data_IF_560671275380
#
_entry.id   IF_560671275380
#
_cell.length_a   1.000
_cell.length_b   1.000
_cell.length_c   1.000
_cell.angle_alpha   90.00
_cell.angle_beta   90.00
_cell.angle_gamma   90.00
#
_symmetry.space_group_name_H-M   'P 1'
#
loop_
_entity.id
_entity.type
_entity.pdbx_description
1 polymer ?
#
# COMPACT_ATOMS: atom_id res chain seq x y z
N UNK A 1 -34.28 -26.00 12.62
CA UNK A 1 -34.35 -24.67 12.89
C UNK A 1 -35.37 -24.30 14.34
N UNK A 2 -34.71 -23.73 15.38
CA UNK A 2 -35.63 -23.75 16.60
C UNK A 2 -36.81 -22.15 16.12
N UNK A 3 -38.11 -22.30 17.04
CA UNK A 3 -39.04 -21.61 16.79
C UNK A 3 -38.23 -19.69 16.95
N UNK A 4 -37.24 -19.60 17.78
CA UNK A 4 -36.88 -18.68 18.24
C UNK A 4 -35.74 -17.66 17.01
N UNK A 5 -35.21 -19.02 16.59
CA UNK A 5 -34.33 -18.76 15.44
C UNK A 5 -34.74 -18.25 14.22
N UNK A 6 -36.36 -19.43 13.96
CA UNK A 6 -36.96 -19.30 12.76
C UNK A 6 -37.63 -17.90 12.30
N UNK A 7 -37.84 -17.05 13.68
CA UNK A 7 -38.90 -15.78 14.20
C UNK A 7 -37.83 -14.87 13.66
N UNK A 8 -36.60 -15.25 14.29
CA UNK A 8 -35.84 -13.86 13.92
C UNK A 8 -35.10 -13.79 12.39
N UNK A 9 -35.33 -15.18 11.59
CA UNK A 9 -34.86 -15.01 10.49
C UNK A 9 -35.76 -14.90 9.77
N UNK A 10 -37.03 -14.81 10.02
CA UNK A 10 -38.24 -14.52 9.12
C UNK A 10 -38.38 -12.37 9.28
N UNK A 11 -37.73 -12.05 10.56
CA UNK A 11 -37.24 -10.59 10.72
C UNK A 11 -36.28 -10.12 9.81
N UNK A 12 -35.47 -10.80 9.71
CA UNK A 12 -34.24 -10.48 8.85
C UNK A 12 -34.91 -10.46 7.58
N UNK A 13 -35.46 -11.50 6.91
CA UNK A 13 -36.04 -12.03 5.59
C UNK A 13 -36.61 -10.26 5.45
N UNK A 14 -38.32 -10.50 6.50
CA UNK A 14 -38.92 -9.12 6.26
C UNK A 14 -38.00 -7.86 5.75
N UNK A 15 -36.86 -7.42 6.75
CA UNK A 15 -36.26 -5.99 6.71
C UNK A 15 -35.47 -6.20 5.75
N UNK A 16 -34.69 -7.33 4.86
CA UNK A 16 -34.35 -7.47 3.54
C UNK A 16 -35.22 -7.10 2.53
N UNK A 17 -36.29 -7.41 2.46
CA UNK A 17 -37.05 -7.05 1.64
C UNK A 17 -37.75 -5.38 1.37
N UNK A 18 -38.17 -4.74 2.98
CA UNK A 18 -38.04 -3.69 3.15
C UNK A 18 -37.33 -2.93 2.30
N UNK A 19 -35.93 -3.30 2.73
CA UNK A 19 -34.65 -2.41 2.37
C UNK A 19 -34.58 -2.67 0.42
N UNK A 20 -35.17 -3.93 0.24
CA UNK A 20 -34.79 -3.66 -1.39
C UNK A 20 -36.12 -3.36 -2.26
N UNK A 21 -37.48 -3.00 -1.84
CA UNK A 21 -38.44 -2.84 -2.36
C UNK A 21 -39.28 -4.05 -2.53
N UNK A 22 -38.90 -5.39 -2.35
CA UNK A 22 -39.42 -6.39 -2.80
C UNK A 22 -40.01 -7.17 -1.88
N UNK A 23 -41.58 -7.79 -2.05
CA UNK A 23 -41.98 -8.47 -1.07
C UNK A 23 -41.33 -9.33 -0.74
N UNK A 24 -41.66 -10.39 0.39
CA UNK A 24 -40.93 -11.29 1.47
C UNK A 24 -41.10 -12.70 0.47
N UNK A 25 -42.04 -12.65 -0.34
CA UNK A 25 -42.32 -14.21 -1.13
C UNK A 25 -41.96 -14.00 -2.34
N UNK A 26 -41.16 -13.09 -2.60
CA UNK A 26 -40.49 -13.08 -3.78
C UNK A 26 -38.54 -13.09 -3.88
N UNK A 27 -38.16 -12.65 -2.63
CA UNK A 27 -37.13 -13.03 -1.88
C UNK A 27 -35.98 -14.51 -2.69
N UNK A 28 -37.08 -15.28 -2.75
CA UNK A 28 -37.04 -16.70 -3.29
C UNK A 28 -36.65 -16.78 -4.74
N UNK A 29 -36.65 -16.03 -5.40
CA UNK A 29 -36.20 -15.31 -7.00
C UNK A 29 -35.42 -14.44 -6.71
N UNK A 30 -34.48 -14.62 -8.33
CA UNK A 30 -33.67 -13.54 -8.52
C UNK A 30 -33.84 -11.90 -8.25
N UNK A 31 -33.45 -10.93 -7.41
CA UNK A 31 -33.91 -9.50 -7.85
C UNK A 31 -32.49 -8.61 -7.55
N UNK A 32 -32.90 -7.46 -8.28
CA UNK A 32 -31.52 -6.10 -8.13
C UNK A 32 -31.69 -5.54 -6.62
N UNK A 33 -30.16 -5.50 -6.53
CA UNK A 33 -30.47 -5.14 -5.05
C UNK A 33 -30.70 -3.80 -5.26
N UNK A 34 -31.27 -2.82 -4.40
CA UNK A 34 -31.41 -1.03 -5.03
C UNK A 34 -29.76 -0.87 -4.33
N UNK A 35 -29.54 0.09 -5.78
CA UNK A 35 -28.65 1.48 -5.89
C UNK A 35 -28.04 1.80 -4.01
N UNK A 36 -28.92 2.25 -3.41
CA UNK A 36 -28.32 2.76 -2.71
C UNK A 36 -28.06 2.17 -1.20
N UNK A 37 -28.99 0.73 -1.00
CA UNK A 37 -28.24 -0.25 -0.42
C UNK A 37 -27.13 -0.93 -0.38
N UNK A 38 -26.38 -1.31 -2.49
CA UNK A 38 -25.35 -1.57 -2.76
C UNK A 38 -24.18 -0.73 -2.31
N UNK A 39 -24.68 1.04 -2.04
CA UNK A 39 -23.42 1.93 -2.21
C UNK A 39 -23.01 1.36 -0.33
N UNK A 40 -24.58 1.05 0.45
CA UNK A 40 -24.02 1.37 2.07
C UNK A 40 -23.59 -0.13 2.11
N UNK A 41 -23.31 -1.44 1.08
CA UNK A 41 -22.65 -2.25 1.33
C UNK A 41 -21.37 -1.74 1.21
N UNK A 42 -20.96 -1.35 0.30
CA UNK A 42 -19.88 -1.48 -0.43
C UNK A 42 -18.81 -0.41 0.23
N UNK A 43 -19.83 0.57 0.72
CA UNK A 43 -19.16 1.21 1.83
C UNK A 43 -18.34 0.88 3.32
N UNK A 44 -19.05 -0.21 3.51
CA UNK A 44 -19.02 -0.85 5.03
C UNK A 44 -18.10 -2.20 4.99
N UNK A 45 -18.21 -2.73 3.57
CA UNK A 45 -16.97 -3.63 2.96
C UNK A 45 -15.45 -2.71 2.40
N UNK A 46 -15.54 -1.55 2.44
CA UNK A 46 -14.53 -0.81 2.62
C UNK A 46 -14.11 -0.27 4.23
N UNK A 47 -14.99 -0.24 5.11
CA UNK A 47 -14.44 0.33 6.15
C UNK A 47 -14.05 -1.22 7.22
N UNK A 48 -14.66 -2.06 6.90
CA UNK A 48 -14.27 -3.36 7.21
C UNK A 48 -12.37 -3.69 7.23
N UNK A 49 -11.99 -3.02 6.39
CA UNK A 49 -10.66 -3.47 6.22
C UNK A 49 -9.85 -1.67 5.99
N UNK A 50 -8.96 -2.15 6.96
CA UNK A 50 -7.94 -0.79 7.03
C UNK A 50 -7.09 -1.07 5.54
N UNK A 51 -7.23 -1.87 4.84
CA UNK A 51 -6.80 -1.26 3.29
C UNK A 51 -7.41 -1.18 2.86
N UNK A 52 -8.40 -1.47 2.53
CA UNK A 52 -10.02 -0.86 1.63
C UNK A 52 -10.31 0.54 1.93
N UNK A 53 -9.88 1.31 3.20
CA UNK A 53 -10.32 2.15 3.38
C UNK A 53 -9.01 3.87 2.79
N UNK A 54 -7.97 2.85 2.18
CA UNK A 54 -6.70 3.77 1.94
C UNK A 54 -7.30 3.47 0.35
N UNK A 55 -7.84 2.66 -0.02
CA UNK A 55 -7.83 2.65 -1.65
C UNK A 55 -9.27 3.02 -2.23
N UNK A 56 -9.48 3.47 -3.62
CA UNK A 56 -10.87 3.86 -4.06
C UNK A 56 -11.53 2.64 -4.27
N UNK A 57 -13.19 2.90 -3.84
CA UNK A 57 -14.12 1.81 -4.53
C UNK A 57 -15.01 2.93 -4.84
N UNK A 58 -15.19 2.64 -6.63
CA UNK A 58 -15.72 3.51 -7.45
C UNK A 58 -16.96 2.95 -8.18
N UNK A 59 -17.98 3.60 -8.08
CA UNK A 59 -19.37 3.00 -8.54
C UNK A 59 -19.35 3.50 -9.97
N UNK A 60 -19.40 2.45 -10.84
CA UNK A 60 -19.50 2.49 -12.50
C UNK A 60 -20.57 3.01 -13.29
N UNK A 61 -21.54 3.68 -14.26
CA UNK A 61 -22.69 3.13 -15.06
C UNK A 61 -22.30 1.75 -15.91
N UNK A 62 -20.96 2.08 -16.62
CA UNK A 62 -20.86 1.40 -17.95
C UNK A 62 -20.30 -0.39 -17.82
N UNK A 63 -20.25 -1.00 -18.20
CA UNK A 63 -19.73 -2.27 -17.89
C UNK A 63 -18.19 -2.04 -18.64
N UNK A 64 -17.59 -1.36 -19.76
CA UNK A 64 -16.68 -1.24 -19.85
C UNK A 64 -16.62 -0.04 -20.68
N UNK A 65 -15.00 1.08 -19.83
CA UNK A 65 -15.19 2.13 -20.68
C UNK A 65 -13.50 2.62 -20.54
N UNK A 66 -13.59 3.76 -21.28
CA UNK A 66 -11.92 4.02 -21.56
C UNK A 66 -11.50 4.88 -20.44
N UNK A 67 -10.65 4.42 -19.29
CA UNK A 67 -10.22 5.83 -18.86
C UNK A 67 -10.16 7.32 -19.07
N UNK A 68 -10.02 8.49 -18.65
CA UNK A 68 -9.87 9.59 -19.00
C UNK A 68 -9.01 9.96 -18.25
N UNK A 69 -7.50 10.16 -18.25
CA UNK A 69 -6.50 10.29 -17.70
C UNK A 69 -6.05 11.80 -17.94
N UNK A 70 -5.39 12.84 -16.91
CA UNK A 70 -4.82 13.85 -17.34
C UNK A 70 -3.29 13.88 -17.06
N UNK A 71 -2.75 13.45 -18.08
CA UNK A 71 -1.32 13.45 -18.20
C UNK A 71 -0.41 14.57 -17.61
N UNK A 72 0.52 13.91 -16.48
CA UNK A 72 1.44 15.00 -15.89
C UNK A 72 2.66 15.26 -16.53
N UNK A 73 2.79 14.29 -17.26
CA UNK A 73 4.48 14.01 -17.41
C UNK A 73 5.08 15.40 -18.21
N UNK A 74 4.41 15.74 -18.96
CA UNK A 74 4.38 17.26 -20.03
C UNK A 74 4.72 18.50 -19.10
N UNK A 75 5.66 19.34 -19.56
CA UNK A 75 5.74 20.76 -18.86
C UNK A 75 4.80 21.70 -19.86
N UNK A 76 3.71 22.50 -18.98
CA UNK A 76 2.69 23.65 -19.81
C UNK A 76 3.16 24.68 -19.78
N UNK A 77 4.61 25.30 -19.04
CA UNK A 77 5.09 26.39 -18.84
C UNK A 77 5.83 26.79 -20.40
N UNK A 78 5.62 27.52 -20.56
CA UNK A 78 6.46 28.29 -21.80
C UNK A 78 6.78 30.05 -21.71
N UNK A 79 7.65 30.27 -22.22
CA UNK A 79 8.08 32.08 -23.02
C UNK A 79 7.85 31.90 -24.17
N UNK A 80 6.85 32.65 -24.22
CA UNK A 80 6.76 33.45 -26.26
C UNK A 80 6.79 34.85 -26.35
N UNK A 81 7.96 35.36 -26.63
CA UNK A 81 7.80 36.48 -27.10
C UNK A 81 7.15 37.00 -28.18
N UNK A 82 5.96 37.68 -27.99
CA UNK A 82 4.62 38.18 -28.83
C UNK A 82 4.97 39.15 -29.57
N UNK A 83 5.92 40.22 -28.65
CA UNK A 83 6.04 41.67 -29.58
C UNK A 83 6.93 41.52 -30.58
N UNK A 84 7.50 40.27 -30.39
CA UNK A 84 8.96 39.71 -31.41
C UNK A 84 7.38 39.32 -32.52
N UNK A 85 6.78 38.84 -32.71
CA UNK A 85 5.90 38.31 -33.61
C UNK A 85 5.50 36.62 -33.90
N UNK A 86 6.22 36.24 -32.52
CA UNK A 86 5.95 34.46 -32.28
C UNK A 86 4.25 34.63 -31.71
N UNK A 87 3.94 33.70 -31.92
CA UNK A 87 2.55 33.29 -31.55
C UNK A 87 2.72 32.07 -30.51
N UNK A 88 1.87 32.25 -29.50
CA UNK A 88 1.37 31.20 -28.53
C UNK A 88 0.99 29.58 -28.56
N UNK A 89 2.02 28.38 -28.48
CA UNK A 89 1.56 27.73 -28.98
C UNK A 89 0.69 26.89 -27.49
N UNK A 90 -0.36 25.97 -28.06
CA UNK A 90 -0.85 25.41 -26.90
C UNK A 90 -0.60 23.78 -26.94
N UNK A 91 -0.19 22.80 -26.10
CA UNK A 91 -0.23 21.85 -25.79
C UNK A 91 -1.39 20.32 -25.62
N UNK A 92 -1.60 19.90 -25.62
CA UNK A 92 -3.09 18.75 -25.33
C UNK A 92 -2.54 17.84 -24.47
N UNK A 93 -2.50 18.02 -23.22
CA UNK A 93 -2.11 16.85 -21.91
C UNK A 93 -3.12 16.16 -21.73
N UNK A 94 -4.50 15.73 -22.33
CA UNK A 94 -5.28 15.07 -22.18
C UNK A 94 -4.90 14.21 -22.99
N UNK A 95 -4.14 12.91 -22.41
CA UNK A 95 -4.41 11.53 -22.79
C UNK A 95 -5.66 10.42 -22.55
N UNK A 96 -6.00 10.16 -23.74
CA UNK A 96 -6.79 9.23 -23.69
C UNK A 96 -6.01 7.94 -23.34
N UNK A 97 -6.16 7.65 -22.14
CA UNK A 97 -5.47 6.21 -21.59
C UNK A 97 -6.44 4.88 -22.48
N UNK A 98 -5.89 4.34 -23.14
CA UNK A 98 -7.12 3.18 -24.11
C UNK A 98 -6.84 2.44 -23.18
N UNK A 99 -6.22 1.79 -21.86
CA UNK A 99 -6.78 0.99 -21.18
C UNK A 99 -7.50 1.14 -20.12
N UNK A 100 -9.20 1.11 -20.53
CA UNK A 100 -10.25 1.03 -19.96
C UNK A 100 -10.18 -0.16 -19.21
N UNK A 101 -11.50 -0.08 -17.85
CA UNK A 101 -11.76 -0.85 -17.06
C UNK A 101 -12.98 -1.95 -17.80
N UNK A 102 -13.12 -3.53 -17.10
CA UNK A 102 -14.22 -3.99 -17.78
C UNK A 102 -14.69 -5.00 -16.64
N UNK A 103 -15.82 -4.40 -16.17
CA UNK A 103 -16.78 -4.91 -14.93
C UNK A 103 -17.20 -6.13 -15.47
N UNK A 104 -16.58 -7.28 -14.49
CA UNK A 104 -16.88 -8.80 -15.12
C UNK A 104 -17.60 -9.38 -13.71
N UNK A 105 -18.77 -9.87 -14.08
CA UNK A 105 -19.57 -10.83 -12.75
C UNK A 105 -18.69 -11.43 -12.43
N UNK A 106 -18.64 -11.21 -10.61
CA UNK A 106 -18.22 -12.33 -9.41
C UNK A 106 -18.91 -12.00 -8.26
N UNK A 107 -19.05 -13.50 -8.24
CA UNK A 107 -20.10 -14.58 -7.38
C UNK A 107 -19.78 -14.72 -6.20
N UNK A 108 -20.78 -13.90 -4.71
CA UNK A 108 -20.11 -14.08 -3.82
C UNK A 108 -21.14 -14.96 -2.88
N UNK A 109 -21.45 -16.19 -3.17
CA UNK A 109 -22.24 -17.52 -3.21
C UNK A 109 -21.86 -18.01 -1.57
N UNK A 110 -22.81 -17.91 -0.56
CA UNK A 110 -22.69 -18.79 1.08
C UNK A 110 -23.65 -19.54 0.96
N UNK A 111 -23.79 -19.97 2.37
CA UNK A 111 -25.23 -21.19 2.89
C UNK A 111 -24.13 -20.88 4.45
N UNK A 112 -25.90 -21.23 4.88
CA UNK A 112 -25.41 -21.01 6.51
C UNK A 112 -26.34 -22.36 7.08
N UNK A 113 -25.98 -23.41 7.76
CA UNK A 113 -26.30 -24.48 8.48
C UNK A 113 -27.59 -23.92 9.61
N UNK A 114 -28.35 -24.91 9.59
CA UNK A 114 -29.75 -24.42 10.50
C UNK A 114 -29.13 -24.89 11.75
N UNK A 115 -28.17 -25.30 12.64
CA UNK A 115 -27.22 -25.73 13.65
C UNK A 115 -26.52 -24.39 13.76
N UNK A 116 -25.75 -23.81 12.94
CA UNK A 116 -25.05 -22.80 13.03
C UNK A 116 -25.70 -21.67 13.21
N UNK A 117 -27.14 -21.62 12.64
CA UNK A 117 -28.27 -20.30 12.62
C UNK A 117 -28.53 -20.49 14.43
N UNK A 118 -28.78 -21.89 14.82
CA UNK A 118 -29.29 -21.69 16.28
C UNK A 118 -28.66 -21.75 17.45
N UNK A 119 -27.51 -21.59 17.01
CA UNK A 119 -26.26 -21.07 18.29
C UNK A 119 -26.37 -19.78 17.57
N UNK A 120 -26.02 -18.96 16.84
CA UNK A 120 -26.04 -17.70 16.66
C UNK A 120 -27.63 -17.00 17.04
N UNK A 121 -28.42 -17.39 16.88
CA UNK A 121 -29.59 -16.88 17.24
C UNK A 121 -29.82 -16.35 19.09
N UNK A 122 -29.16 -17.07 19.65
CA UNK A 122 -29.70 -16.72 20.92
C UNK A 122 -28.84 -15.26 21.22
N UNK A 123 -28.18 -14.77 20.30
CA UNK A 123 -27.17 -13.20 20.73
C UNK A 123 -28.47 -12.17 19.86
N UNK A 124 -28.61 -11.40 20.94
CA UNK A 124 -29.32 -9.96 20.53
C UNK A 124 -29.50 -9.52 18.94
N UNK A 125 -28.00 -9.76 19.13
CA UNK A 125 -27.16 -8.49 17.85
C UNK A 125 -26.86 -9.83 16.52
N UNK A 126 -27.30 -10.80 16.62
CA UNK A 126 -27.68 -11.90 15.50
C UNK A 126 -27.34 -11.75 14.21
N UNK A 127 -28.14 -10.28 13.86
CA UNK A 127 -28.58 -10.17 12.63
C UNK A 127 -26.94 -9.10 12.04
N UNK A 128 -27.03 -8.08 13.13
CA UNK A 128 -25.62 -7.55 12.86
C UNK A 128 -24.34 -8.26 12.81
N UNK A 129 -24.11 -9.71 13.23
CA UNK A 129 -22.94 -9.89 13.83
C UNK A 129 -22.49 -10.88 12.45
N UNK A 130 -24.00 -11.26 11.64
CA UNK A 130 -23.68 -12.07 10.39
C UNK A 130 -23.74 -11.04 9.48
N UNK A 131 -24.69 -10.05 9.25
CA UNK A 131 -23.59 -9.01 7.92
C UNK A 131 -22.13 -8.82 8.12
N UNK A 132 -21.76 -8.40 9.24
CA UNK A 132 -20.89 -7.73 9.57
C UNK A 132 -19.69 -9.16 9.11
N UNK A 133 -20.07 -10.64 9.77
CA UNK A 133 -19.11 -11.80 9.20
C UNK A 133 -19.00 -11.73 7.49
N UNK A 134 -20.29 -11.49 7.23
CA UNK A 134 -20.08 -11.51 5.48
C UNK A 134 -19.56 -10.20 4.88
N UNK A 135 -19.84 -9.39 5.15
CA UNK A 135 -18.92 -8.21 4.56
C UNK A 135 -17.50 -8.20 4.89
N UNK A 136 -16.79 -8.58 6.14
CA UNK A 136 -15.49 -8.92 6.30
C UNK A 136 -14.77 -9.74 5.66
N UNK A 137 -15.86 -10.90 5.11
CA UNK A 137 -15.66 -12.21 4.39
C UNK A 137 -15.27 -11.56 2.54
N UNK A 138 -16.35 -10.48 2.24
CA UNK A 138 -16.19 -10.38 1.35
C UNK A 138 -15.08 -9.06 1.05
N UNK A 139 -15.04 -8.28 1.85
CA UNK A 139 -13.49 -7.70 1.64
C UNK A 139 -12.56 -8.13 1.80
N UNK A 140 -12.22 -9.26 2.27
CA UNK A 140 -10.95 -10.26 2.52
C UNK A 140 -11.00 -10.57 0.83
N UNK A 141 -12.15 -11.43 0.45
CA UNK A 141 -12.16 -11.96 -1.17
C UNK A 141 -11.77 -10.74 -2.40
N UNK A 142 -11.82 -9.73 -1.88
CA UNK A 142 -11.41 -8.64 -3.25
C UNK A 142 -9.93 -8.45 -2.64
N UNK A 143 -9.45 -8.43 -2.15
CA UNK A 143 -8.37 -8.01 -1.17
C UNK A 143 -6.92 -9.25 -2.09
N UNK A 144 -7.72 -10.00 -1.96
CA UNK A 144 -7.25 -11.53 -2.64
C UNK A 144 -7.12 -11.81 -3.81
N UNK A 145 -8.57 -11.44 -4.80
CA UNK A 145 -8.98 -11.17 -6.13
C UNK A 145 -7.79 -10.37 -6.84
N UNK A 146 -7.72 -8.71 -5.93
CA UNK A 146 -6.76 -8.14 -6.03
C UNK A 146 -4.94 -8.20 -6.35
N UNK A 147 -4.63 -9.18 -5.36
CA UNK A 147 -3.49 -8.88 -5.18
C UNK A 147 -3.61 -10.20 -6.10
N UNK A 148 -4.16 -11.44 -6.48
CA UNK A 148 -3.40 -12.63 -6.50
C UNK A 148 -4.47 -12.91 -7.81
N UNK A 149 -5.06 -12.59 -8.28
CA UNK A 149 -5.69 -12.53 -9.56
C UNK A 149 -5.33 -12.94 -10.77
N UNK A 150 -5.53 -13.49 -11.75
CA UNK A 150 -4.34 -13.74 -12.79
C UNK A 150 -4.84 -14.12 -13.99
N UNK A 151 -6.32 -14.47 -14.06
CA UNK A 151 -6.88 -14.32 -15.06
C UNK A 151 -8.45 -14.72 -14.47
N UNK A 152 -9.25 -14.76 -15.88
CA UNK A 152 -10.67 -15.02 -15.63
C UNK A 152 -10.99 -16.26 -16.34
N UNK A 153 -11.27 -17.29 -15.39
CA UNK A 153 -11.70 -18.97 -15.80
C UNK A 153 -13.70 -18.68 -16.12
N UNK A 154 -13.99 -19.63 -16.64
CA UNK A 154 -15.68 -19.99 -17.19
C UNK A 154 -15.89 -20.36 -16.07
N UNK A 155 -15.62 -20.67 -15.17
CA UNK A 155 -16.05 -21.76 -14.19
C UNK A 155 -14.73 -21.94 -12.84
N UNK A 156 -14.87 -21.19 -11.52
CA UNK A 156 -13.97 -20.65 -10.68
C UNK A 156 -13.64 -21.99 -10.40
N UNK A 157 -12.18 -22.47 -9.97
CA UNK A 157 -12.02 -23.80 -9.26
C UNK A 157 -11.18 -23.12 -7.68
N UNK A 158 -11.77 -23.62 -6.68
CA UNK A 158 -10.68 -22.71 -5.37
C UNK A 158 -10.09 -24.27 -4.78
N UNK A 159 -9.99 -25.77 -5.82
CA UNK A 159 -9.21 -26.40 -4.99
C UNK A 159 -7.80 -25.81 -5.77
N UNK A 160 -7.39 -25.79 -6.85
CA UNK A 160 -7.11 -25.44 -7.78
C UNK A 160 -6.13 -23.82 -7.88
N UNK A 161 -6.99 -22.98 -7.42
CA UNK A 161 -6.67 -21.44 -7.00
C UNK A 161 -6.98 -21.24 -5.84
N UNK A 162 -6.47 -21.75 -4.54
CA UNK A 162 -7.22 -21.12 -3.46
C UNK A 162 -6.99 -19.84 -3.27
N UNK A 163 -5.85 -18.95 -3.64
CA UNK A 163 -5.94 -17.46 -3.08
C UNK A 163 -6.94 -16.56 -4.70
N UNK A 164 -8.00 -17.25 -5.45
CA UNK A 164 -9.43 -17.05 -5.95
C UNK A 164 -8.35 -16.05 -7.38
N UNK A 165 -7.18 -16.78 -8.00
CA UNK A 165 -6.20 -16.40 -8.75
C UNK A 165 -7.11 -16.54 -10.80
N UNK A 166 -8.34 -17.27 -10.27
CA UNK A 166 -8.97 -17.68 -11.72
C UNK A 166 -10.41 -16.95 -11.91
N UNK A 167 -10.97 -15.94 -11.22
CA UNK A 167 -11.56 -14.86 -10.88
C UNK A 167 -12.00 -13.35 -11.85
N UNK A 168 -11.03 -12.81 -12.11
CA UNK A 168 -10.16 -11.54 -12.19
C UNK A 168 -9.00 -11.21 -12.57
N UNK A 169 -8.52 -10.66 -13.76
CA UNK A 169 -6.92 -10.27 -13.24
C UNK A 169 -7.14 -9.10 -12.42
N UNK A 170 -6.27 -9.35 -11.35
CA UNK A 170 -5.98 -8.38 -10.29
C UNK A 170 -4.55 -6.85 -10.89
N UNK A 171 -4.27 -6.31 -9.43
CA UNK A 171 -3.66 -5.35 -9.56
C UNK A 171 -2.36 -5.62 -10.36
N UNK A 172 -1.49 -6.52 -9.58
CA UNK A 172 -0.14 -6.85 -10.27
C UNK A 172 -0.31 -7.68 -11.36
N UNK A 173 -1.03 -8.28 -12.01
CA UNK A 173 -1.37 -8.88 -13.05
C UNK A 173 -1.63 -7.83 -14.36
N UNK A 174 -2.56 -6.93 -14.02
CA UNK A 174 -2.38 -5.74 -15.01
C UNK A 174 -0.90 -4.83 -14.80
N UNK A 175 -0.34 -4.94 -13.98
CA UNK A 175 1.42 -4.07 -14.22
C UNK A 175 2.18 -5.15 -14.70
N UNK A 176 2.01 -6.39 -15.04
CA UNK A 176 2.48 -7.33 -15.86
C UNK A 176 2.06 -7.16 -17.13
N UNK A 177 0.96 -7.41 -17.66
CA UNK A 177 0.02 -6.84 -19.12
C UNK A 177 0.69 -5.72 -19.31
N UNK A 178 0.17 -4.62 -18.83
CA UNK A 178 0.16 -3.41 -19.32
C UNK A 178 1.30 -2.62 -18.60
N UNK A 179 2.30 -2.86 -18.12
CA UNK A 179 3.23 -2.06 -17.85
C UNK A 179 5.01 -2.83 -17.53
N UNK A 180 5.31 -3.93 -18.37
CA UNK A 180 5.90 -4.87 -18.01
C UNK A 180 7.44 -3.67 -17.89
N UNK A 181 7.82 -2.33 -18.26
CA UNK A 181 9.08 -2.19 -17.98
C UNK A 181 8.65 -1.53 -16.60
N UNK A 182 7.57 -1.76 -15.60
CA UNK A 182 7.42 -1.27 -14.55
C UNK A 182 7.58 -2.41 -13.38
N UNK A 183 7.44 -3.72 -14.20
CA UNK A 183 8.05 -4.75 -13.23
C UNK A 183 9.37 -5.33 -13.32
N UNK A 184 9.87 -5.58 -11.78
CA UNK A 184 11.32 -5.68 -11.73
C UNK A 184 10.93 -7.26 -11.25
N UNK A 185 11.34 -8.33 -12.06
CA UNK A 185 10.94 -10.03 -11.47
C UNK A 185 12.59 -10.84 -11.90
N UNK A 186 13.17 -10.11 -12.41
CA UNK A 186 14.74 -11.08 -13.20
C UNK A 186 15.79 -10.06 -12.84
N UNK A 187 17.26 -10.43 -13.33
CA UNK A 187 18.26 -9.83 -13.13
C UNK A 187 18.75 -9.84 -14.64
N UNK A 188 19.02 -9.15 -15.31
CA UNK A 188 19.24 -8.94 -16.34
C UNK A 188 20.46 -7.87 -16.39
N UNK A 189 21.38 -8.33 -17.70
CA UNK A 189 23.01 -7.64 -17.98
C UNK A 189 23.24 -6.66 -18.65
N UNK A 190 23.99 -6.23 -18.73
CA UNK A 190 23.80 -4.98 -19.40
C UNK A 190 23.75 -5.59 -21.02
N UNK A 191 23.78 -6.56 -21.44
CA UNK A 191 23.72 -7.43 -22.99
C UNK A 191 21.87 -7.80 -23.15
N UNK A 192 21.27 -7.31 -21.97
CA UNK A 192 20.08 -8.05 -22.12
C UNK A 192 19.66 -9.19 -21.98
N UNK A 193 21.06 -10.11 -21.78
CA UNK A 193 20.66 -11.17 -21.19
C UNK A 193 20.31 -11.31 -19.41
N UNK A 194 19.05 -12.96 -19.49
CA UNK A 194 18.72 -12.66 -18.03
C UNK A 194 19.84 -13.60 -17.14
N UNK A 195 19.95 -12.99 -16.41
CA UNK A 195 20.97 -13.83 -15.60
C UNK A 195 20.78 -14.73 -13.86
N UNK A 196 19.47 -14.02 -13.50
CA UNK A 196 18.98 -14.40 -12.30
C UNK A 196 17.59 -14.44 -13.00
N UNK A 197 16.45 -15.62 -12.34
CA UNK A 197 15.27 -15.45 -12.75
C UNK A 197 14.26 -14.90 -11.14
N UNK A 198 15.52 -14.75 -10.14
CA UNK A 198 15.02 -14.05 -9.06
C UNK A 198 16.54 -13.39 -8.42
N UNK A 199 15.64 -12.32 -7.51
CA UNK A 199 16.10 -11.41 -7.05
C UNK A 199 16.50 -11.33 -5.63
N UNK A 200 18.09 -11.67 -5.57
CA UNK A 200 18.60 -12.47 -4.66
C UNK A 200 18.89 -11.36 -3.25
N UNK A 201 18.26 -11.15 -2.65
CA UNK A 201 18.49 -9.87 -1.73
C UNK A 201 19.42 -10.26 -0.20
N UNK A 202 20.09 -9.64 0.93
CA UNK A 202 21.14 -10.23 1.22
C UNK A 202 22.74 -11.06 1.17
N UNK A 203 23.45 -10.93 1.92
CA UNK A 203 24.96 -11.12 1.90
C UNK A 203 25.38 -12.16 0.57
N UNK A 204 25.87 -11.40 -0.15
CA UNK A 204 26.31 -11.64 -1.60
C UNK A 204 25.24 -12.44 -2.40
N UNK A 205 23.79 -11.33 -2.53
CA UNK A 205 22.78 -11.67 -3.53
C UNK A 205 23.51 -10.03 -3.88
N UNK A 206 21.91 -10.23 -5.06
CA UNK A 206 22.01 -9.21 -6.48
C UNK A 206 21.81 -7.65 -5.43
N UNK A 207 21.40 -7.95 -4.49
CA UNK A 207 20.81 -6.57 -3.76
C UNK A 207 21.68 -6.53 -2.56
N UNK A 208 22.15 -5.95 -1.54
CA UNK A 208 22.67 -5.91 0.29
C UNK A 208 21.78 -6.18 1.25
N UNK A 209 20.11 -5.62 0.86
CA UNK A 209 19.35 -5.74 1.87
C UNK A 209 17.77 -5.22 1.56
N UNK A 210 16.28 -5.67 1.41
CA UNK A 210 15.34 -4.50 0.97
C UNK A 210 15.42 -3.46 0.98
N UNK A 211 15.92 -2.53 1.45
CA UNK A 211 16.04 -1.06 1.29
C UNK A 211 16.81 -0.29 -0.01
N UNK A 212 17.56 -0.98 -0.18
CA UNK A 212 18.55 -0.62 -1.20
C UNK A 212 18.01 -1.28 -2.71
N UNK A 213 17.05 -2.34 -2.56
CA UNK A 213 16.00 -3.28 -3.89
C UNK A 213 14.95 -2.05 -3.67
N UNK A 214 14.45 -1.45 -3.21
CA UNK A 214 13.15 -0.56 -2.95
C UNK A 214 13.67 0.57 -3.41
N UNK A 215 15.04 1.32 -3.05
CA UNK A 215 15.49 2.41 -3.33
C UNK A 215 15.65 2.39 -5.03
N UNK A 216 16.24 1.40 -5.36
CA UNK A 216 16.55 1.03 -6.72
C UNK A 216 15.48 1.06 -8.09
N UNK A 217 14.51 0.48 -7.33
CA UNK A 217 12.96 0.44 -7.75
C UNK A 217 12.34 1.42 -8.12
N UNK A 218 12.65 2.46 -7.09
CA UNK A 218 11.78 3.86 -6.95
C UNK A 218 12.75 4.87 -8.03
N UNK A 219 13.42 4.78 -8.34
CA UNK A 219 14.63 5.49 -8.94
C UNK A 219 14.35 4.91 -10.40
N UNK A 220 14.63 3.80 -10.79
CA UNK A 220 14.63 3.37 -12.46
C UNK A 220 13.62 3.28 -12.68
N UNK A 221 12.09 2.92 -11.65
CA UNK A 221 10.59 1.89 -12.45
C UNK A 221 9.97 3.37 -12.14
N UNK A 222 9.51 4.28 -11.42
CA UNK A 222 8.80 5.31 -10.98
C UNK A 222 9.26 6.20 -12.08
N UNK A 223 7.64 7.14 -12.44
CA UNK A 223 8.43 8.09 -13.54
C UNK A 223 9.05 9.65 -12.09
N UNK A 224 9.65 10.20 -12.96
CA UNK A 224 10.27 10.95 -12.07
C UNK A 224 9.73 12.19 -11.59
N UNK A 225 8.39 12.52 -11.73
CA UNK A 225 7.57 13.29 -10.92
C UNK A 225 6.75 12.99 -9.57
N UNK A 226 6.65 11.14 -9.82
CA UNK A 226 6.15 10.45 -8.85
C UNK A 226 7.40 10.16 -7.86
N UNK A 227 8.92 9.84 -7.88
CA UNK A 227 9.51 9.47 -7.39
C UNK A 227 9.78 9.74 -5.67
N UNK A 228 9.47 11.50 -5.87
CA UNK A 228 9.17 12.69 -4.34
C UNK A 228 8.10 12.96 -4.02
N UNK A 229 7.33 11.79 -4.30
CA UNK A 229 5.86 11.68 -3.54
C UNK A 229 5.91 10.91 -2.36
N UNK A 230 5.83 11.99 -1.47
CA UNK A 230 5.66 11.41 0.00
C UNK A 230 4.31 11.07 0.31
N UNK A 231 3.41 10.45 -0.55
CA UNK A 231 2.46 9.67 -0.37
C UNK A 231 2.71 8.12 -0.51
N UNK A 232 3.89 7.64 -1.88
CA UNK A 232 4.82 6.38 -1.91
C UNK A 232 4.51 5.68 -0.53
N UNK A 233 4.07 4.33 -0.67
CA UNK A 233 4.11 3.32 0.19
C UNK A 233 4.76 2.29 -0.61
N UNK A 234 5.20 1.22 0.22
CA UNK A 234 5.76 0.01 0.10
C UNK A 234 4.51 -1.21 0.28
N UNK A 235 4.00 -1.46 -0.60
CA UNK A 235 3.17 -2.78 -0.19
C UNK A 235 3.61 -3.95 -0.46
N UNK A 236 3.71 -4.41 1.11
CA UNK A 236 4.06 -6.04 0.94
C UNK A 236 3.70 -7.24 1.87
N UNK A 237 4.16 -8.51 1.60
CA UNK A 237 4.00 -9.89 2.67
C UNK A 237 4.30 -9.45 4.00
N UNK A 238 4.09 -10.36 5.13
CA UNK A 238 3.95 -10.58 6.57
C UNK A 238 5.87 -10.62 6.20
N UNK A 239 5.79 -11.42 5.43
CA UNK A 239 7.66 -12.29 5.35
C UNK A 239 8.83 -11.14 5.63
N UNK A 240 8.11 -10.84 4.04
CA UNK A 240 9.24 -9.59 3.68
C UNK A 240 9.79 -8.74 4.31
N UNK A 241 8.79 -8.62 5.82
CA UNK A 241 8.56 -7.41 6.70
C UNK A 241 9.23 -7.68 8.02
N UNK A 242 9.00 -9.11 8.38
CA UNK A 242 9.44 -9.63 9.35
C UNK A 242 11.01 -9.89 9.36
N UNK A 243 11.25 -10.37 7.83
CA UNK A 243 12.91 -11.02 8.03
C UNK A 243 13.89 -9.80 7.94
N UNK A 244 13.26 -8.54 7.68
CA UNK A 244 13.42 -6.83 7.56
C UNK A 244 14.17 -6.83 9.12
N UNK A 245 13.36 -6.92 9.88
CA UNK A 245 12.83 -6.40 11.18
C UNK A 245 14.12 -7.69 12.36
N UNK A 246 13.60 -8.91 11.94
CA UNK A 246 14.06 -10.00 12.71
C UNK A 246 15.53 -9.82 13.28
N UNK A 247 16.70 -9.49 12.49
CA UNK A 247 17.59 -9.18 13.20
C UNK A 247 17.79 -8.47 14.37
N UNK A 248 17.32 -7.25 14.19
CA UNK A 248 17.10 -6.17 15.17
C UNK A 248 16.31 -6.66 16.82
N UNK A 249 14.97 -7.14 16.52
CA UNK A 249 14.62 -8.44 17.62
C UNK A 249 15.11 -9.30 18.10
N UNK A 250 15.88 -9.66 17.17
CA UNK A 250 17.11 -11.05 17.97
C UNK A 250 18.58 -10.89 18.75
N UNK A 251 18.46 -9.67 18.35
CA UNK A 251 20.17 -9.49 19.16
C UNK A 251 19.57 -8.70 20.62
N UNK A 252 20.44 -9.21 22.00
CA UNK A 252 20.67 -8.73 22.95
C UNK A 252 21.30 -7.15 23.03
N UNK A 253 20.33 -6.44 23.40
CA UNK A 253 21.18 -4.63 23.17
C UNK A 253 20.74 -4.18 24.48
N UNK A 254 21.65 -3.04 24.50
CA UNK A 254 22.01 -2.47 26.04
C UNK A 254 20.17 -1.46 25.74
N UNK A 255 19.67 -1.11 26.89
CA UNK A 255 18.59 -0.47 26.82
C UNK A 255 18.24 0.34 26.01
N UNK A 256 19.59 1.65 25.97
CA UNK A 256 19.39 2.48 24.90
C UNK A 256 19.44 2.28 23.74
N UNK A 257 20.02 1.10 23.06
CA UNK A 257 19.92 0.75 21.98
C UNK A 257 18.83 0.00 21.49
N UNK A 258 17.66 -1.02 22.46
CA UNK A 258 16.91 -1.40 22.53
C UNK A 258 15.72 -0.28 22.08
N UNK A 259 15.62 0.90 22.81
CA UNK A 259 14.91 1.73 22.17
C UNK A 259 14.90 2.32 21.09
N UNK A 260 15.49 2.62 20.43
CA UNK A 260 16.04 3.24 19.21
C UNK A 260 15.59 1.83 18.21
N UNK A 261 15.88 0.72 18.49
CA UNK A 261 15.41 -0.72 17.46
C UNK A 261 13.83 -0.59 18.11
N UNK A 262 13.10 -0.29 18.90
CA UNK A 262 11.52 -0.35 19.13
C UNK A 262 11.21 0.88 18.09
N UNK A 263 12.18 1.87 18.06
CA UNK A 263 11.59 3.28 17.26
C UNK A 263 11.64 2.38 15.79
N UNK A 264 12.64 2.28 15.40
CA UNK A 264 12.96 1.80 14.20
C UNK A 264 11.69 0.90 13.42
N UNK A 265 11.44 -0.25 14.19
CA UNK A 265 10.50 -1.56 14.55
C UNK A 265 9.27 -0.84 14.45
N UNK A 266 8.96 0.19 15.08
CA UNK A 266 7.37 0.88 15.39
C UNK A 266 7.53 1.56 13.87
N UNK A 267 7.87 2.52 13.26
CA UNK A 267 7.82 3.52 11.75
C UNK A 267 7.72 1.97 10.33
N UNK A 268 7.73 0.73 10.79
CA UNK A 268 7.91 -0.11 9.32
C UNK A 268 7.84 0.74 8.01
N UNK A 269 9.28 1.05 7.57
CA UNK A 269 9.78 1.98 6.54
C UNK A 269 10.79 0.42 5.56
N UNK A 270 10.73 0.61 4.78
CA UNK A 270 11.39 0.11 3.75
C UNK A 270 12.12 1.11 2.35
N UNK A 271 13.30 0.96 2.19
CA UNK A 271 14.05 1.97 0.92
C UNK A 271 13.36 3.55 1.10
N UNK A 272 13.27 4.11 2.72
CA UNK A 272 13.17 5.08 3.29
C UNK A 272 11.22 5.59 3.04
N UNK A 273 10.58 4.76 2.25
CA UNK A 273 9.19 4.52 1.87
C UNK A 273 8.62 3.83 3.34
N UNK A 274 7.33 4.22 3.58
CA UNK A 274 6.27 3.56 4.62
C UNK A 274 5.72 2.16 4.18
N UNK A 275 6.08 1.07 4.80
CA UNK A 275 5.86 -0.11 4.56
C UNK A 275 4.20 -0.29 5.26
N UNK A 276 3.39 -1.07 4.53
CA UNK A 276 2.05 -1.08 4.18
C UNK A 276 1.69 -2.63 4.31
N UNK A 277 1.27 -3.46 5.76
CA UNK A 277 1.40 -4.96 5.59
C UNK A 277 -0.16 -5.39 5.27
N UNK A 278 -0.40 -6.16 4.17
CA UNK A 278 -1.92 -6.57 3.59
C UNK A 278 -2.06 -8.20 3.41
N UNK A 279 -3.12 -8.40 4.03
CA UNK A 279 -3.38 -9.75 3.82
C UNK A 279 -3.22 -10.37 2.65
N UNK A 280 -2.90 -11.57 2.50
CA UNK A 280 -2.85 -12.09 1.22
C UNK A 280 -2.08 -11.39 0.45
N UNK A 281 -1.31 -10.60 0.69
CA UNK A 281 -0.24 -10.28 -0.55
C UNK A 281 0.96 -11.50 -0.92
N UNK A 282 1.09 -11.52 -1.87
CA UNK A 282 2.51 -12.52 -2.11
C UNK A 282 3.77 -12.48 -1.53
N UNK A 283 4.14 -13.29 -1.18
CA UNK A 283 5.26 -13.38 -0.14
C UNK A 283 6.90 -13.24 -0.55
N UNK A 284 6.80 -13.09 -1.61
CA UNK A 284 7.83 -12.75 -2.63
C UNK A 284 8.16 -11.84 -3.52
N UNK A 285 6.86 -10.78 -3.11
CA UNK A 285 6.60 -9.86 -4.28
C UNK A 285 6.44 -8.57 -2.89
N UNK A 286 6.78 -7.12 -3.56
CA UNK A 286 6.65 -6.21 -3.00
C UNK A 286 5.78 -5.08 -4.27
N UNK A 287 4.84 -4.32 -4.00
CA UNK A 287 4.15 -3.38 -4.58
C UNK A 287 4.71 -1.67 -4.34
N UNK A 288 5.01 -1.29 -4.83
CA UNK A 288 5.39 0.51 -4.59
C UNK A 288 4.51 1.33 -5.36
N UNK A 289 3.80 1.91 -4.60
CA UNK A 289 2.74 2.88 -5.38
C UNK A 289 2.07 3.55 -4.22
N UNK A 290 1.53 4.75 -4.77
CA UNK A 290 0.17 5.38 -3.71
C UNK A 290 -0.93 4.79 -3.87
N UNK A 291 -1.61 4.78 -2.23
CA UNK A 291 -3.15 3.78 -1.87
C UNK A 291 -3.86 4.29 -2.95
N UNK A 292 -4.39 5.57 -3.50
CA UNK A 292 -5.13 5.76 -4.11
C UNK A 292 -5.05 5.71 -5.64
N UNK A 293 -3.96 5.11 -5.78
CA UNK A 293 -3.95 4.37 -6.84
C UNK A 293 -4.18 3.08 -7.46
N UNK A 294 -4.91 2.33 -6.69
CA UNK A 294 -5.49 1.06 -6.40
C UNK A 294 -7.02 1.40 -6.21
N UNK A 295 -7.30 1.12 -7.44
CA UNK A 295 -9.04 0.83 -7.45
C UNK A 295 -9.83 -0.11 -7.69
N UNK A 296 -10.91 -0.31 -6.94
CA UNK A 296 -12.22 -1.41 -7.02
C UNK A 296 -13.14 -0.85 -8.38
N UNK A 297 -13.53 -1.17 -9.48
CA UNK A 297 -14.50 -0.30 -9.96
C UNK A 297 -16.02 -1.78 -9.84
N UNK A 298 -16.70 -1.18 -9.70
CA UNK A 298 -18.49 -1.65 -9.40
C UNK A 298 -19.55 -1.61 -10.50
N UNK A 299 -19.78 -2.01 -11.34
CA UNK A 299 -20.90 -1.43 -12.02
C UNK A 299 -22.14 -1.25 -11.23
N UNK A 300 -22.97 -0.30 -11.39
CA UNK A 300 -24.16 0.02 -10.85
C UNK A 300 -25.24 -1.08 -11.21
N UNK A 301 -26.59 -0.88 -10.36
CA UNK A 301 -27.46 -1.76 -10.76
C UNK A 301 -27.24 -3.50 -11.48
N UNK A 302 -26.17 -3.42 -11.57
CA UNK A 302 -25.56 -5.22 -11.69
C UNK A 302 -25.86 -5.63 -10.10
N UNK A 303 -25.80 -5.36 -9.15
CA UNK A 303 -25.62 -6.26 -7.99
C UNK A 303 -27.33 -6.85 -7.93
N UNK A 304 -27.01 -8.79 -7.46
CA UNK A 304 -28.33 -9.43 -7.67
C UNK A 304 -28.07 -9.96 -6.57
N UNK A 305 -29.36 -11.05 -5.96
CA UNK A 305 -29.17 -11.32 -4.84
C UNK A 305 -30.70 -12.39 -5.06
N UNK A 306 -30.13 -13.53 -4.25
CA UNK A 306 -31.47 -14.45 -4.48
C UNK A 306 -30.92 -15.57 -3.01
N UNK A 307 -32.16 -15.65 -1.96
CA UNK A 307 -32.24 -16.00 -0.94
C UNK A 307 -32.77 -17.31 -0.75
N UNK A 308 -32.57 -18.86 -0.92
CA UNK A 308 -33.49 -20.23 -0.65
C UNK A 308 -32.76 -20.76 0.36
N UNK A 309 -34.19 -21.38 1.01
CA UNK A 309 -34.38 -22.29 2.17
C UNK A 309 -33.94 -23.49 1.79
N UNK A 310 -32.69 -24.57 1.49
CA UNK A 310 -32.70 -25.42 1.36
C UNK A 310 -32.95 -26.41 2.37
N UNK A 311 -34.40 -26.92 2.17
CA UNK A 311 -34.74 -28.21 3.91
C UNK A 311 -34.04 -29.72 3.38
N UNK A 312 -33.41 -29.60 2.50
CA UNK A 312 -33.03 -31.03 1.82
C UNK A 312 -31.63 -31.17 2.45
N UNK A 313 -30.80 -30.43 2.53
CA UNK A 313 -29.52 -29.92 3.22
C UNK A 313 -29.74 -29.13 4.11
N UNK A 314 -30.56 -29.00 4.86
CA UNK A 314 -30.47 -28.24 6.07
C UNK A 314 -29.45 -26.94 6.21
N UNK A 315 -29.99 -25.85 5.67
CA UNK A 315 -29.10 -24.80 5.08
C UNK A 315 -30.01 -23.71 4.19
N UNK A 316 -29.48 -22.62 4.77
CA UNK A 316 -29.98 -21.34 3.87
C UNK A 316 -28.88 -20.61 2.78
N UNK A 317 -29.23 -20.58 1.90
CA UNK A 317 -28.25 -20.86 0.64
C UNK A 317 -28.73 -18.65 0.41
N UNK A 318 -27.55 -18.40 0.13
CA UNK A 318 -27.09 -16.95 -0.46
C UNK A 318 -26.29 -16.67 -1.33
N UNK A 319 -27.11 -16.45 -2.53
CA UNK A 319 -26.82 -16.30 -4.14
C UNK A 319 -26.64 -15.18 -4.22
N UNK A 320 -25.45 -14.08 -3.81
CA UNK A 320 -24.90 -12.67 -4.52
C UNK A 320 -24.49 -12.57 -5.68
N UNK A 321 -24.61 -11.96 -6.36
CA UNK A 321 -23.03 -11.07 -7.77
C UNK A 321 -23.47 -9.93 -7.95
N UNK A 322 -21.96 -9.48 -8.12
CA UNK A 322 -22.16 -8.16 -8.47
C UNK A 322 -20.79 -8.18 -9.56
N UNK A 323 -21.29 -6.97 -10.51
CA UNK A 323 -19.95 -6.82 -11.81
C UNK A 323 -19.08 -5.94 -10.93
N UNK A 324 -17.31 -6.11 -11.20
CA UNK A 324 -16.39 -5.51 -10.32
C UNK A 324 -15.21 -5.70 -11.53
N UNK A 325 -14.51 -5.00 -11.38
CA UNK A 325 -12.97 -4.94 -11.70
C UNK A 325 -11.55 -4.20 -10.90
N UNK A 326 -10.70 -4.56 -11.43
CA UNK A 326 -9.72 -4.15 -10.56
C UNK A 326 -8.47 -3.05 -11.26
N UNK A 327 -8.54 -1.76 -10.76
CA UNK A 327 -7.79 -0.41 -11.70
C UNK A 327 -6.51 -0.42 -11.27
N UNK A 328 -5.85 -0.09 -12.17
CA UNK A 328 -4.60 0.75 -11.53
C UNK A 328 -4.58 2.38 -12.52
N UNK A 329 -4.83 3.17 -11.36
CA UNK A 329 -5.41 4.50 -11.84
C UNK A 329 -4.16 4.98 -12.86
N UNK A 330 -3.00 4.75 -12.46
CA UNK A 330 -1.55 5.47 -13.42
C UNK A 330 -0.40 4.57 -13.50
N UNK A 331 -0.02 3.64 -14.09
CA UNK A 331 1.16 2.62 -13.81
C UNK A 331 2.34 3.68 -13.76
N UNK A 332 2.42 4.83 -14.35
CA UNK A 332 3.76 5.50 -14.30
C UNK A 332 4.04 5.55 -12.78
N UNK A 333 2.85 5.72 -11.68
CA UNK A 333 2.92 6.32 -10.23
C UNK A 333 3.31 4.69 -9.44
N UNK A 334 3.86 3.50 -10.33
CA UNK A 334 4.16 2.28 -9.51
C UNK A 334 5.05 1.32 -10.10
N UNK A 335 5.44 0.71 -9.27
CA UNK A 335 6.40 -0.09 -9.30
C UNK A 335 6.15 -1.80 -8.95
N UNK A 336 6.56 -2.90 -9.74
CA UNK A 336 6.08 -4.02 -9.35
C UNK A 336 7.25 -4.64 -9.12
N UNK A 337 7.82 -5.24 -7.81
CA UNK A 337 8.72 -6.22 -7.91
C UNK A 337 8.39 -7.56 -7.04
N UNK A 338 9.08 -8.59 -8.04
CA UNK A 338 8.55 -10.16 -8.24
C UNK A 338 9.19 -10.85 -7.79
N UNK A 339 9.70 -12.47 -7.51
CA UNK A 339 10.73 -13.49 -7.33
C UNK A 339 11.46 -12.97 -6.29
N UNK A 340 11.31 -12.26 -5.01
CA UNK A 340 12.24 -11.75 -3.93
C UNK A 340 12.45 -13.02 -3.36
N UNK A 341 14.16 -13.31 -3.54
CA UNK A 341 14.46 -14.45 -2.29
C UNK A 341 15.80 -13.74 -1.34
N UNK A 342 15.12 -14.05 -0.01
CA UNK A 342 16.19 -13.61 0.73
C UNK A 342 16.87 -14.47 1.00
N UNK A 343 18.26 -14.18 1.12
CA UNK A 343 19.27 -15.08 1.33
C UNK A 343 19.16 -15.12 3.31
N UNK A 344 19.74 -16.37 3.24
CA UNK A 344 20.13 -16.54 5.26
C UNK A 344 21.36 -15.73 5.60
N UNK A 345 21.34 -14.68 6.35
CA UNK A 345 21.79 -14.29 7.03
C UNK A 345 23.23 -15.18 7.48
N UNK A 346 24.35 -14.79 6.69
CA UNK A 346 25.80 -15.70 6.87
C UNK A 346 25.90 -15.74 8.42
N UNK A 347 26.13 -16.91 8.81
CA UNK A 347 26.86 -17.14 10.42
C UNK A 347 27.49 -15.64 10.39
N UNK A 348 27.55 -15.11 11.87
CA UNK A 348 28.83 -14.19 12.06
C UNK A 348 29.64 -15.15 12.30
N UNK A 349 31.02 -15.42 12.17
CA UNK A 349 31.90 -16.05 12.08
C UNK A 349 32.77 -15.56 13.27
N UNK A 350 33.27 -16.21 14.20
CA UNK A 350 33.77 -15.80 15.31
C UNK A 350 34.81 -14.71 15.50
N UNK A 351 35.59 -14.81 14.23
CA UNK A 351 36.54 -14.25 14.10
C UNK A 351 36.11 -12.76 13.94
N UNK A 352 34.90 -12.47 13.39
CA UNK A 352 34.34 -11.92 13.04
C UNK A 352 33.61 -10.47 14.07
N UNK A 353 33.37 -11.38 14.78
CA UNK A 353 32.99 -10.69 16.71
C UNK A 353 33.93 -10.29 17.22
N UNK A 354 34.90 -11.23 16.83
CA UNK A 354 36.64 -10.10 17.25
C UNK A 354 36.92 -9.50 16.81
N UNK A 355 36.62 -8.98 16.04
CA UNK A 355 37.13 -7.60 15.07
C UNK A 355 36.08 -6.20 15.33
N UNK A 356 34.99 -6.66 15.18
CA UNK A 356 34.29 -6.05 15.77
C UNK A 356 34.01 -5.61 17.29
N UNK A 357 34.71 -6.41 18.02
CA UNK A 357 34.51 -5.94 19.57
C UNK A 357 36.50 -5.80 19.59
N UNK A 358 37.26 -5.22 18.88
CA UNK A 358 38.43 -4.97 18.78
C UNK A 358 38.15 -3.50 18.14
N UNK A 359 37.27 -3.53 17.04
CA UNK A 359 36.60 -1.61 16.35
C UNK A 359 35.61 -1.06 17.57
N UNK A 360 34.93 -1.72 18.56
CA UNK A 360 34.34 -0.85 19.22
C UNK A 360 35.66 -0.41 20.49
N UNK A 361 37.02 -0.79 21.06
CA UNK A 361 37.66 -0.97 21.43
C UNK A 361 38.19 0.39 21.01
N UNK A 362 38.33 0.58 19.89
CA UNK A 362 39.14 2.00 19.23
C UNK A 362 38.18 3.01 19.37
N UNK A 363 36.97 2.71 19.00
CA UNK A 363 35.95 3.75 19.40
C UNK A 363 35.72 4.27 20.49
N UNK A 364 35.62 3.55 21.65
CA UNK A 364 35.63 4.08 22.97
C UNK A 364 36.96 4.81 23.58
N UNK A 365 38.31 4.37 23.09
CA UNK A 365 39.69 5.22 22.88
C UNK A 365 39.62 6.71 22.22
N UNK A 366 38.85 6.69 21.22
CA UNK A 366 38.54 7.96 20.74
C UNK A 366 37.95 8.14 21.16
N UNK A 367 36.59 8.02 21.72
CA UNK A 367 35.79 9.01 22.38
C UNK A 367 36.53 9.37 23.77
N UNK A 368 37.40 8.54 24.69
CA UNK A 368 37.96 9.13 25.56
C UNK A 368 38.72 10.05 25.23
N UNK A 369 39.16 9.84 24.36
CA UNK A 369 40.36 11.02 23.83
C UNK A 369 39.61 12.54 23.40
N UNK A 370 38.61 12.28 22.74
CA UNK A 370 37.86 13.60 22.84
C UNK A 370 37.40 14.24 23.93
N UNK A 371 36.88 13.03 24.79
CA UNK A 371 36.18 14.35 26.28
C UNK A 371 37.68 14.57 27.19
N UNK A 372 38.23 14.06 26.51
CA UNK A 372 40.39 14.63 27.24
C UNK A 372 39.98 15.92 26.81
N UNK A 373 40.44 15.76 25.30
CA UNK A 373 40.36 17.40 24.84
C UNK A 373 39.42 18.23 24.70
N UNK A 374 38.48 17.91 24.86
CA UNK A 374 37.01 18.85 25.58
C UNK A 374 37.07 19.64 26.45
N UNK A 375 37.87 18.69 27.63
CA UNK A 375 38.05 18.74 28.93
C UNK A 375 39.47 20.05 29.42
N UNK A 376 40.74 19.95 28.25
CA UNK A 376 41.12 20.31 28.27
C UNK A 376 40.97 21.88 27.90
N UNK A 377 40.19 22.14 26.58
CA UNK A 377 39.53 23.19 26.29
C UNK A 377 38.83 24.01 26.98
N UNK A 378 37.98 23.40 27.76
CA UNK A 378 37.31 23.80 29.00
C UNK A 378 37.93 24.43 30.43
N UNK A 379 39.40 24.01 30.21
CA UNK A 379 40.33 25.18 31.61
C UNK A 379 39.50 26.24 31.48
N UNK A 380 39.47 26.70 32.68
CA UNK A 380 39.58 28.39 32.84
C UNK A 380 41.20 29.16 32.49
N UNK A 381 41.27 30.02 31.35
CA UNK A 381 41.88 30.55 30.79
C UNK A 381 42.74 31.42 32.36
N UNK A 382 44.08 31.46 33.24
CA UNK A 382 44.63 32.55 34.00
C UNK A 382 44.81 33.42 32.83
N UNK A 383 44.11 34.51 34.37
CA UNK A 383 44.36 35.84 34.16
C UNK A 383 45.16 36.58 33.41
N UNK A 384 45.11 37.17 32.67
CA UNK A 384 45.81 37.72 31.78
C UNK A 384 45.76 39.25 32.73
N UNK A 385 47.87 39.38 33.06
CA UNK A 385 47.85 40.70 33.69
C UNK A 385 47.30 41.99 32.57
N UNK A 386 46.63 42.55 33.84
CA UNK A 386 46.34 43.90 32.91
C UNK A 386 47.52 44.99 32.30
N UNK A 387 47.27 45.43 30.88
CA UNK A 387 47.56 45.73 29.91
C UNK A 387 47.10 47.23 29.94
N UNK A 388 47.37 48.32 30.42
CA UNK A 388 46.97 49.63 30.34
C UNK A 388 46.59 50.21 28.70
N UNK A 389 45.49 50.15 28.40
CA UNK A 389 45.29 51.04 27.14
C UNK A 389 45.39 52.23 27.91
N UNK A 390 46.07 52.82 26.59
CA UNK A 390 46.46 54.83 26.50
C UNK A 390 45.68 54.73 25.58
N UNK A 391 44.38 55.64 26.41
CA UNK A 391 43.40 56.05 25.21
C UNK A 391 44.01 57.18 23.84
N UNK A 392 43.21 56.79 22.77
CA UNK A 392 43.09 57.64 21.49
C UNK A 392 43.36 59.18 21.91
N UNK A 393 44.67 59.84 21.40
CA UNK A 393 44.56 61.29 20.98
C UNK A 393 43.39 62.25 20.00
N UNK A 394 42.93 63.14 20.66
CA UNK A 394 42.08 63.33 19.91
C UNK A 394 42.55 64.73 18.54
N UNK A 395 42.23 64.45 17.23
CA UNK A 395 43.08 65.32 16.09
C UNK A 395 41.38 65.98 15.76
N UNK A 396 41.99 67.14 15.39
CA UNK A 396 41.38 68.62 15.45
C UNK A 396 40.40 68.79 14.20
N UNK A 397 39.01 68.94 14.48
CA UNK A 397 37.72 69.63 13.95
C UNK A 397 38.32 70.20 12.84
N UNK A 398 37.88 70.65 11.82
CA UNK A 398 38.38 71.97 10.34
C UNK A 398 36.98 71.81 10.15
N UNK A 399 36.75 73.20 10.71
CA UNK A 399 35.29 73.93 10.16
C UNK A 399 35.36 74.83 8.94
N UNK A 400 34.76 74.53 8.20
CA UNK A 400 34.47 75.31 7.09
C UNK A 400 33.42 74.73 5.96
N UNK A 401 32.10 75.27 5.77
CA UNK A 401 31.53 76.26 5.75
C UNK A 401 31.30 75.90 4.37
N UNK A 402 29.84 76.57 3.85
CA UNK A 402 29.04 77.19 3.11
C UNK A 402 28.83 76.39 1.56
N UNK A 403 27.51 76.06 1.26
CA UNK A 403 26.85 76.85 0.97
C UNK A 403 26.18 76.86 -0.49
N UNK A 404 24.81 76.61 -0.81
CA UNK A 404 24.58 77.62 -2.09
C UNK A 404 23.30 76.73 -2.92
N UNK A 405 22.18 76.76 -2.79
CA UNK A 405 21.20 76.64 -3.81
C UNK A 405 20.43 75.65 -4.16
#
# INVERSE_FOLDING_TARGET
MRKQTRFKFNAFMSRLAELNGVDTGDLDKKFSVEPSVTQTIMTRVQDSSSFLTRINIVPVPEMKAEKIGLDVSGTIASNTDTAGGDERETADFATLDAEGYFCQQVNYDFHIRYNTLDLWARYQDFQTRLRDAIVKRQALDRIMIGFNGTHRAKTSNRVKFPLLQDIAPGWLQKYRENAPSRVMNKVVAEDGSVVSEKLRVGAGGDYANLDALVMDATNNLIAPWYQEDPELVVICGRQLLADKYFPLVNQEQPNTEAMAADLIISQKRIGNLPAVRVPYFPADALLITRMDNLSIYWQEDTHRRHMVENSKRDRIENYESINEDYVVEDYACGALVENIELLPAKPTDPQTKAALTSSGEDIKTLAGAIVEAVKAAAAPAEPVADVEVKGPEEAPVDDKVKGGK
#
